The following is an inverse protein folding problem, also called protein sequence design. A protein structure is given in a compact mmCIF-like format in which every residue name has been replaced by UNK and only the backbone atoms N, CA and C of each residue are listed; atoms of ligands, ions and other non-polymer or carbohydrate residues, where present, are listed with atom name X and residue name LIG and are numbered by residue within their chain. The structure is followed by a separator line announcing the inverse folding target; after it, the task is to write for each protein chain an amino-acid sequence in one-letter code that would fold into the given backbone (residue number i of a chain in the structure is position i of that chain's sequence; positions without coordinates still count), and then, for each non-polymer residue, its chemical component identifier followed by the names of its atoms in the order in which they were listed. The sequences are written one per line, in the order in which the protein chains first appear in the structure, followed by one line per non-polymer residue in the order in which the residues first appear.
data_IF_546416650998
#
_entry.id   IF_546416650998
#
_cell.length_a   1.000
_cell.length_b   1.000
_cell.length_c   1.000
_cell.angle_alpha   90.00
_cell.angle_beta   90.00
_cell.angle_gamma   90.00
#
_symmetry.space_group_name_H-M   'P 1'
#
loop_
_entity.id
_entity.type
_entity.pdbx_description
1 polymer ?
#
# COMPACT_ATOMS: atom_id res chain seq x y z
N UNK A 1 55.38 15.22 -56.20
CA UNK A 1 56.19 14.91 -54.73
C UNK A 1 54.57 15.09 -53.79
N UNK A 2 53.85 14.03 -54.07
CA UNK A 2 52.51 14.18 -53.29
C UNK A 2 52.89 12.94 -51.52
N UNK A 3 52.57 13.88 -50.61
CA UNK A 3 52.72 13.83 -49.53
C UNK A 3 51.06 13.34 -48.81
N UNK A 4 51.04 11.27 -48.58
CA UNK A 4 50.14 10.82 -48.47
C UNK A 4 50.21 10.83 -46.53
N UNK A 5 49.05 11.83 -45.76
CA UNK A 5 49.24 11.72 -44.46
C UNK A 5 48.34 10.50 -44.24
N UNK A 6 48.61 9.45 -43.71
CA UNK A 6 47.66 8.49 -42.86
C UNK A 6 47.02 8.83 -41.51
N UNK A 7 45.73 9.11 -41.47
CA UNK A 7 45.29 9.47 -40.55
C UNK A 7 44.58 7.80 -39.17
N UNK A 8 45.41 7.97 -38.47
CA UNK A 8 44.94 6.91 -37.49
C UNK A 8 44.07 7.24 -36.68
N UNK A 9 42.93 6.05 -36.53
CA UNK A 9 41.50 6.17 -36.28
C UNK A 9 41.66 5.45 -34.66
N UNK A 10 41.34 6.32 -33.51
CA UNK A 10 41.77 5.36 -32.27
C UNK A 10 39.76 4.99 -31.87
N UNK A 11 39.92 3.79 -32.34
CA UNK A 11 38.81 3.16 -31.49
C UNK A 11 38.49 3.28 -30.09
N UNK A 12 37.73 3.88 -29.33
CA UNK A 12 37.80 4.05 -27.86
C UNK A 12 36.30 2.97 -27.54
N UNK A 13 36.74 1.80 -27.08
CA UNK A 13 35.78 1.28 -26.78
C UNK A 13 35.36 1.44 -25.28
N UNK A 14 34.11 2.02 -25.20
CA UNK A 14 33.29 2.39 -23.56
C UNK A 14 32.75 0.48 -23.76
N UNK A 15 33.17 0.35 -22.63
CA UNK A 15 32.69 -0.46 -21.67
C UNK A 15 31.40 -0.26 -21.14
N UNK A 16 30.49 -0.32 -21.50
CA UNK A 16 29.29 -0.53 -20.25
C UNK A 16 29.24 -1.41 -19.39
N UNK A 17 29.69 -1.51 -18.28
CA UNK A 17 30.04 -2.65 -17.06
C UNK A 17 28.43 -2.33 -16.48
N UNK A 18 27.98 -3.52 -16.93
CA UNK A 18 26.74 -4.23 -16.27
C UNK A 18 27.07 -4.61 -14.85
N UNK A 19 26.32 -3.58 -13.90
CA UNK A 19 26.33 -3.35 -12.20
C UNK A 19 25.28 -4.79 -12.07
N UNK A 20 25.91 -5.84 -12.02
CA UNK A 20 25.02 -7.17 -11.29
C UNK A 20 24.48 -6.75 -10.07
N UNK A 21 23.02 -6.18 -9.86
CA UNK A 21 22.45 -5.92 -8.82
C UNK A 21 22.69 -7.32 -7.55
N UNK A 22 23.08 -7.11 -6.42
CA UNK A 22 23.28 -8.61 -5.76
C UNK A 22 22.19 -9.33 -5.75
N UNK A 23 22.24 -10.44 -5.63
CA UNK A 23 21.58 -11.07 -5.97
C UNK A 23 21.01 -11.71 -4.54
N UNK A 24 19.96 -11.83 -3.66
CA UNK A 24 19.76 -12.33 -2.54
C UNK A 24 20.22 -14.25 -2.29
N UNK A 25 21.49 -13.59 -0.99
CA UNK A 25 21.42 -15.05 -1.04
C UNK A 25 20.55 -16.24 -0.69
N UNK A 26 20.90 -16.93 -0.70
CA UNK A 26 20.14 -18.55 -0.83
C UNK A 26 19.11 -18.84 0.72
N UNK A 27 19.70 -17.76 1.58
CA UNK A 27 19.48 -17.58 3.16
C UNK A 27 18.35 -16.26 3.08
N UNK A 28 17.63 -15.71 2.20
CA UNK A 28 16.93 -14.37 2.47
C UNK A 28 15.87 -14.79 1.24
N UNK A 29 15.27 -15.98 1.66
CA UNK A 29 14.18 -16.18 0.87
C UNK A 29 13.15 -16.32 2.41
N UNK A 30 12.54 -16.22 1.64
CA UNK A 30 11.02 -15.39 2.69
C UNK A 30 9.78 -16.39 2.30
N UNK A 31 9.88 -17.30 1.97
CA UNK A 31 8.57 -18.44 1.37
C UNK A 31 10.00 -20.28 2.00
N UNK A 32 8.82 -20.84 2.12
CA UNK A 32 7.49 -20.67 2.41
C UNK A 32 7.22 -19.93 3.85
N UNK A 33 6.20 -19.40 3.87
CA UNK A 33 5.21 -18.56 4.81
C UNK A 33 5.14 -19.85 6.15
N UNK A 34 5.57 -18.80 7.25
CA UNK A 34 5.55 -19.43 8.84
C UNK A 34 3.77 -20.75 8.60
N UNK A 35 2.83 -20.14 7.51
CA UNK A 35 1.73 -20.52 7.50
C UNK A 35 1.53 -21.30 6.48
N UNK A 36 2.58 -21.69 6.01
CA UNK A 36 3.00 -23.19 5.20
C UNK A 36 2.78 -22.85 3.64
N UNK A 37 3.12 -23.26 2.90
CA UNK A 37 3.66 -23.22 1.32
C UNK A 37 2.02 -22.84 0.62
N UNK A 38 0.68 -23.19 0.98
CA UNK A 38 -0.41 -22.61 0.64
C UNK A 38 -1.50 -21.89 1.20
N UNK A 39 -0.01 -20.63 2.26
CA UNK A 39 -0.61 -19.74 2.68
C UNK A 39 -1.08 -18.70 1.68
N UNK A 40 -2.53 -18.06 1.65
CA UNK A 40 -2.62 -16.68 0.96
C UNK A 40 -3.52 -15.38 1.77
N UNK A 41 -3.16 -15.31 3.33
CA UNK A 41 -3.63 -14.89 4.07
C UNK A 41 -3.04 -14.33 5.11
N UNK A 42 -1.59 -14.32 5.21
CA UNK A 42 -0.42 -13.69 5.49
C UNK A 42 -0.70 -13.22 6.81
N UNK A 43 -0.43 -12.47 7.46
CA UNK A 43 -0.62 -11.62 9.07
C UNK A 43 -1.80 -11.62 9.20
N UNK A 44 -3.01 -11.90 8.51
CA UNK A 44 -4.42 -12.11 8.52
C UNK A 44 -4.51 -13.28 9.39
N UNK A 45 -3.45 -14.43 9.11
CA UNK A 45 -3.47 -15.60 10.22
C UNK A 45 -3.58 -15.28 11.92
N UNK A 46 -2.90 -14.58 12.16
CA UNK A 46 -2.68 -14.13 13.39
C UNK A 46 -4.47 -13.34 14.34
N UNK A 47 -5.54 -12.94 13.57
CA UNK A 47 -6.80 -12.65 13.84
C UNK A 47 -7.86 -14.64 14.31
N UNK A 48 -7.74 -14.64 14.82
CA UNK A 48 -8.47 -15.88 15.98
C UNK A 48 -10.08 -14.69 16.64
N UNK A 49 -11.12 -15.94 17.25
CA UNK A 49 -11.48 -15.28 17.92
C UNK A 49 -11.48 -14.39 18.88
N UNK A 50 -10.36 -15.15 19.89
CA UNK A 50 -9.79 -14.11 20.63
C UNK A 50 -9.58 -12.31 20.46
N UNK A 51 -8.84 -12.63 19.46
CA UNK A 51 -8.86 -10.61 18.84
C UNK A 51 -9.72 -10.15 18.59
N UNK A 52 -11.30 -10.90 18.23
CA UNK A 52 -12.65 -10.53 18.31
C UNK A 52 -13.36 -10.12 19.36
N UNK A 53 -13.11 -10.76 20.30
CA UNK A 53 -13.46 -10.72 21.66
C UNK A 53 -12.45 -9.35 22.56
N UNK A 54 -11.22 -9.27 22.43
CA UNK A 54 -10.21 -8.37 22.32
C UNK A 54 -10.70 -6.94 22.08
N UNK A 55 -10.98 -7.25 21.08
CA UNK A 55 -11.38 -5.39 19.73
C UNK A 55 -13.05 -5.54 20.57
N UNK A 56 -13.60 -5.68 20.51
CA UNK A 56 -15.30 -6.09 21.07
C UNK A 56 -15.38 -5.28 22.78
N UNK A 57 -13.99 -5.54 23.53
CA UNK A 57 -13.99 -5.62 24.79
C UNK A 57 -13.55 -3.85 25.21
N UNK A 58 -13.09 -3.08 24.04
CA UNK A 58 -12.11 -1.82 23.83
C UNK A 58 -13.19 -0.56 23.66
N UNK A 59 -15.02 -1.74 23.40
CA UNK A 59 -16.00 -0.24 23.36
C UNK A 59 -16.18 0.16 24.35
N UNK A 60 -16.35 1.06 24.92
CA UNK A 60 -16.94 1.98 25.72
C UNK A 60 -17.93 3.16 25.72
N UNK A 61 -17.71 3.57 24.27
CA UNK A 61 -18.99 5.06 24.40
C UNK A 61 -19.59 4.54 22.85
N UNK A 62 -19.68 3.98 22.10
CA UNK A 62 -20.31 3.03 20.79
C UNK A 62 -20.14 4.33 20.10
N UNK A 63 -19.14 5.05 19.93
CA UNK A 63 -18.32 6.11 18.88
C UNK A 63 -18.01 5.06 17.63
N UNK A 64 -18.71 5.54 16.62
CA UNK A 64 -18.22 5.32 15.43
C UNK A 64 -17.17 6.63 14.91
N UNK A 65 -15.92 6.08 14.03
CA UNK A 65 -15.43 6.78 13.09
C UNK A 65 -15.23 6.82 11.99
N UNK A 66 -15.67 7.19 11.26
CA UNK A 66 -15.31 7.13 9.45
C UNK A 66 -13.79 7.46 9.19
N UNK A 67 -13.37 6.85 8.94
CA UNK A 67 -11.94 7.06 8.23
C UNK A 67 -11.72 6.59 6.61
N UNK A 68 -12.79 6.00 6.24
CA UNK A 68 -12.87 6.16 4.60
C UNK A 68 -12.91 7.65 4.27
N UNK A 69 -12.34 7.57 2.89
CA UNK A 69 -12.81 8.64 1.69
C UNK A 69 -13.92 7.98 0.99
N UNK A 70 -14.57 9.71 0.60
CA UNK A 70 -16.33 8.75 -0.39
C UNK A 70 -15.01 8.94 -1.52
N UNK A 71 -15.97 8.06 -2.89
CA UNK A 71 -15.10 8.33 -3.84
C UNK A 71 -16.57 9.05 -4.70
N UNK A 72 -15.80 10.13 -4.96
CA UNK A 72 -16.26 11.13 -5.81
C UNK A 72 -15.46 11.84 -6.98
N UNK A 73 -16.02 12.74 -8.03
CA UNK A 73 -15.51 13.15 -9.06
C UNK A 73 -14.56 14.02 -8.54
N UNK A 74 -13.35 14.54 -9.12
CA UNK A 74 -12.50 15.18 -8.68
C UNK A 74 -11.21 15.11 -7.38
N UNK A 75 -11.61 13.74 -6.78
CA UNK A 75 -11.12 13.51 -6.13
C UNK A 75 -9.65 12.91 -6.52
N UNK A 76 -8.50 13.29 -5.68
CA UNK A 76 -7.19 13.03 -6.32
C UNK A 76 -7.07 11.33 -6.02
N UNK A 77 -6.63 11.43 -7.45
CA UNK A 77 -6.30 9.74 -8.02
C UNK A 77 -4.54 10.03 -8.38
N UNK A 78 -4.01 8.50 -8.00
CA UNK A 78 -2.17 8.62 -9.11
C UNK A 78 -2.42 8.78 -10.52
N UNK A 79 -1.84 9.36 -10.86
CA UNK A 79 -1.34 9.52 -12.39
C UNK A 79 -1.81 8.41 -13.52
N UNK A 80 -2.85 8.52 -14.37
CA UNK A 80 -2.58 7.41 -15.26
C UNK A 80 -3.95 6.29 -14.17
N UNK A 81 -4.77 6.73 -13.19
CA UNK A 81 -5.68 5.86 -13.14
C UNK A 81 -7.21 6.96 -13.12
N UNK A 82 -8.22 5.90 -13.53
CA UNK A 82 -9.35 6.15 -13.79
C UNK A 82 -10.39 5.79 -12.73
N UNK A 83 -11.20 6.55 -12.34
CA UNK A 83 -12.52 6.67 -11.77
C UNK A 83 -13.57 7.64 -12.64
N UNK A 84 -14.88 7.16 -12.49
CA UNK A 84 -15.84 7.45 -13.14
C UNK A 84 -17.56 6.43 -13.00
N UNK A 85 -18.27 7.49 -12.18
CA UNK A 85 -19.52 6.85 -11.97
C UNK A 85 -20.55 7.86 -12.50
N UNK A 86 -21.36 6.97 -12.84
CA UNK A 86 -22.49 7.47 -14.10
C UNK A 86 -23.68 7.17 -13.88
N UNK A 87 -25.05 7.83 -13.75
CA UNK A 87 -26.12 7.39 -13.70
C UNK A 87 -26.75 7.31 -15.19
N UNK A 88 -26.94 6.37 -15.72
CA UNK A 88 -27.28 6.40 -17.33
C UNK A 88 -28.71 6.66 -17.72
N UNK A 89 -29.40 7.97 -18.13
CA UNK A 89 -30.54 8.15 -18.16
C UNK A 89 -31.45 8.77 -17.11
N UNK A 90 -31.16 9.26 -16.20
CA UNK A 90 -31.90 9.78 -14.68
C UNK A 90 -33.06 10.16 -15.29
N UNK A 91 -34.30 9.67 -14.64
CA UNK A 91 -33.90 7.98 -13.69
C UNK A 91 -33.30 6.55 -14.94
N UNK A 92 -32.48 5.88 -14.77
CA UNK A 92 -32.32 4.61 -15.21
C UNK A 92 -33.30 4.37 -15.80
N UNK A 93 -34.49 3.88 -15.09
CA UNK A 93 -35.87 2.84 -15.48
C UNK A 93 -37.09 3.61 -14.77
N UNK A 94 -37.75 3.46 -15.54
CA UNK A 94 -39.11 3.80 -15.02
C UNK A 94 -39.65 5.18 -15.93
N UNK A 95 -41.39 5.40 -15.45
CA UNK A 95 -41.58 4.59 -14.19
C UNK A 95 -42.43 3.13 -15.00
N UNK A 96 -42.84 2.27 -14.31
CA UNK A 96 -43.10 0.75 -14.22
C UNK A 96 -43.92 0.30 -13.43
N UNK A 97 -45.21 -0.70 -14.00
CA UNK A 97 -46.12 -1.00 -13.38
C UNK A 97 -47.40 -0.06 -12.66
N UNK A 98 -48.40 -0.60 -12.20
CA UNK A 98 -49.54 0.59 -11.47
C UNK A 98 -48.70 1.49 -10.63
N UNK A 99 -47.67 0.75 -9.91
CA UNK A 99 -46.93 1.78 -9.01
C UNK A 99 -46.19 3.21 -9.32
N UNK A 100 -46.01 2.76 -10.47
CA UNK A 100 -45.26 3.76 -11.08
C UNK A 100 -43.71 4.04 -10.73
N UNK A 101 -43.51 3.08 -10.53
CA UNK A 101 -41.75 2.72 -10.04
C UNK A 101 -40.98 2.99 -10.87
N UNK A 102 -39.78 3.89 -10.31
CA UNK A 102 -38.84 4.77 -11.09
C UNK A 102 -37.61 4.33 -10.00
N UNK A 103 -36.34 4.31 -10.95
CA UNK A 103 -35.39 3.94 -10.06
C UNK A 103 -34.06 4.30 -11.00
N UNK A 104 -33.12 4.50 -10.47
CA UNK A 104 -31.42 5.09 -10.55
C UNK A 104 -30.26 3.55 -10.35
N UNK A 105 -29.71 2.97 -10.89
CA UNK A 105 -28.90 2.70 -11.05
C UNK A 105 -27.57 3.11 -11.90
N UNK A 106 -26.26 2.97 -11.03
CA UNK A 106 -24.87 3.15 -10.89
C UNK A 106 -24.31 2.69 -12.11
N UNK A 107 -23.59 3.24 -12.79
CA UNK A 107 -22.47 2.43 -13.55
C UNK A 107 -21.11 2.87 -13.30
N UNK A 108 -20.27 2.23 -12.37
CA UNK A 108 -19.04 2.47 -12.24
C UNK A 108 -17.67 1.83 -12.78
N UNK A 109 -17.23 2.52 -13.18
CA UNK A 109 -15.67 1.94 -14.11
C UNK A 109 -14.01 2.66 -13.09
N UNK A 110 -13.59 2.12 -13.04
CA UNK A 110 -12.40 2.52 -11.91
C UNK A 110 -11.43 1.42 -11.59
N UNK A 111 -10.39 1.89 -11.73
CA UNK A 111 -8.80 1.57 -11.06
C UNK A 111 -9.54 1.43 -9.47
N UNK A 112 -9.23 0.38 -8.91
CA UNK A 112 -9.19 0.34 -7.36
C UNK A 112 -8.16 0.79 -6.67
N UNK A 113 -6.74 0.81 -7.09
CA UNK A 113 -5.58 1.07 -6.29
C UNK A 113 -5.28 2.41 -6.72
N UNK A 114 -4.75 3.20 -5.73
CA UNK A 114 -4.46 4.75 -5.83
C UNK A 114 -5.51 5.99 -6.13
N UNK A 115 -7.07 5.31 -5.87
CA UNK A 115 -8.01 6.26 -6.34
C UNK A 115 -8.57 6.68 -4.88
N UNK A 116 -8.48 6.40 -3.85
CA UNK A 116 -9.23 6.35 -2.62
C UNK A 116 -8.87 6.15 -1.72
N UNK A 117 -9.67 5.35 -0.57
CA UNK A 117 -9.47 4.77 0.74
C UNK A 117 -8.90 3.14 -0.20
N UNK A 118 -8.46 2.60 0.02
CA UNK A 118 -8.06 1.34 -0.87
C UNK A 118 -7.36 0.09 0.23
N UNK A 119 -7.63 -0.81 0.26
CA UNK A 119 -6.96 -2.38 0.70
C UNK A 119 -5.71 -2.25 -0.40
N UNK A 120 -4.38 -3.05 -0.03
CA UNK A 120 -3.81 -3.53 -1.11
C UNK A 120 -3.07 -4.70 -0.88
N UNK A 121 -3.64 -5.68 -1.37
CA UNK A 121 -4.18 -7.27 -1.03
C UNK A 121 -2.66 -7.84 -1.81
N UNK A 122 -2.20 -9.31 -1.17
CA UNK A 122 -0.86 -9.71 -1.52
C UNK A 122 -0.49 -9.70 -2.47
N UNK A 123 -1.35 -9.86 -3.76
CA UNK A 123 -1.50 -9.88 -4.85
C UNK A 123 -0.99 -8.62 -5.48
N UNK A 124 -1.12 -7.63 -5.09
CA UNK A 124 -0.74 -5.78 -5.66
C UNK A 124 0.71 -5.91 -5.98
N UNK A 125 1.52 -6.10 -5.12
CA UNK A 125 3.24 -6.03 -5.50
C UNK A 125 3.66 -7.55 -5.21
N UNK A 126 5.17 -7.69 -6.16
CA UNK A 126 5.67 -8.35 -6.42
C UNK A 126 7.25 -7.80 -6.30
N UNK A 127 8.39 -8.67 -6.49
CA UNK A 127 9.30 -8.77 -6.27
C UNK A 127 10.12 -10.16 -8.29
N UNK A 128 10.89 -9.31 -9.01
CA UNK A 128 11.91 -10.44 -9.41
C UNK A 128 12.74 -10.53 -9.34
N UNK A 129 12.99 -12.05 -8.90
CA UNK A 129 13.95 -12.81 -8.72
C UNK A 129 14.19 -14.15 -9.53
N UNK A 130 15.76 -13.89 -10.29
CA UNK A 130 15.96 -15.13 -11.29
C UNK A 130 15.18 -14.86 -12.31
N UNK A 131 14.95 -13.64 -12.86
CA UNK A 131 13.59 -13.58 -13.87
C UNK A 131 12.37 -14.11 -13.71
N UNK A 132 12.01 -14.42 -12.65
CA UNK A 132 10.60 -14.96 -11.77
C UNK A 132 9.92 -13.75 -11.10
N UNK A 133 8.78 -13.46 -11.35
CA UNK A 133 7.89 -12.23 -10.86
C UNK A 133 7.25 -13.05 -9.43
N UNK A 134 7.49 -12.50 -8.50
CA UNK A 134 7.10 -13.41 -6.99
C UNK A 134 6.45 -12.40 -6.36
N UNK A 135 5.26 -13.14 -5.61
CA UNK A 135 4.66 -12.75 -4.63
C UNK A 135 4.70 -13.06 -3.15
N UNK A 136 4.22 -12.67 -2.38
CA UNK A 136 3.79 -13.11 -1.01
C UNK A 136 4.06 -14.62 -1.18
N UNK A 137 4.61 -15.29 -0.31
CA UNK A 137 5.11 -16.93 -0.02
C UNK A 137 5.75 -17.71 -1.37
N UNK A 138 6.27 -16.62 -2.05
CA UNK A 138 6.56 -16.95 -3.87
C UNK A 138 6.25 -17.56 -4.05
N UNK A 139 4.69 -17.21 -4.36
CA UNK A 139 3.73 -17.66 -5.39
C UNK A 139 4.26 -16.92 -6.71
N UNK A 140 4.63 -17.54 -7.68
CA UNK A 140 4.80 -17.07 -8.90
C UNK A 140 3.49 -16.80 -9.94
N UNK A 141 3.60 -15.34 -10.45
CA UNK A 141 2.60 -14.46 -10.93
C UNK A 141 1.82 -15.45 -12.48
N UNK A 142 3.15 -15.91 -13.01
CA UNK A 142 2.34 -16.76 -14.16
C UNK A 142 1.75 -18.18 -13.87
N UNK A 143 1.57 -18.39 -12.57
CA UNK A 143 0.42 -20.02 -12.16
C UNK A 143 -0.63 -19.07 -11.62
N UNK A 144 -0.59 -17.78 -11.38
CA UNK A 144 -2.03 -17.23 -10.58
C UNK A 144 -2.45 -15.55 -11.56
N UNK A 145 -1.89 -15.17 -12.14
CA UNK A 145 -2.16 -13.93 -12.53
C UNK A 145 -2.71 -14.07 -14.06
N UNK A 146 -3.89 -13.63 -13.79
CA UNK A 146 -4.86 -13.49 -15.45
C UNK A 146 -5.56 -12.42 -15.27
N UNK A 147 -5.69 -11.88 -16.86
CA UNK A 147 -5.96 -10.77 -17.50
C UNK A 147 -7.75 -10.44 -16.53
N UNK A 148 -8.25 -11.71 -15.89
CA UNK A 148 -9.82 -11.74 -15.43
C UNK A 148 -9.63 -11.55 -13.84
N UNK A 149 -8.36 -11.89 -13.24
CA UNK A 149 -8.53 -11.51 -12.15
C UNK A 149 -7.59 -12.38 -11.37
N UNK A 150 -7.40 -13.01 -10.11
CA UNK A 150 -6.11 -13.60 -9.31
C UNK A 150 -6.61 -14.71 -8.77
N UNK A 151 -5.79 -15.68 -9.81
CA UNK A 151 -6.36 -17.28 -8.94
C UNK A 151 -6.17 -17.60 -7.92
N UNK A 152 -4.99 -16.84 -7.33
CA UNK A 152 -4.16 -16.95 -5.66
C UNK A 152 -3.97 -15.32 -5.31
N UNK A 153 -3.95 -15.05 -3.85
CA UNK A 153 -3.45 -13.89 -3.23
C UNK A 153 -4.45 -12.62 -3.52
N UNK A 154 -5.47 -13.70 -4.00
CA UNK A 154 -7.12 -12.39 -4.27
C UNK A 154 -7.41 -11.49 -2.37
N UNK A 155 -7.91 -10.70 -2.78
CA UNK A 155 -8.33 -9.83 -1.58
C UNK A 155 -9.13 -10.03 -1.01
N UNK A 156 -9.99 -11.40 -1.15
CA UNK A 156 -11.09 -12.15 -0.67
C UNK A 156 -10.29 -12.82 0.02
N UNK A 157 -9.31 -14.31 0.11
CA UNK A 157 -8.51 -14.60 0.77
C UNK A 157 -8.52 -14.34 2.31
N UNK A 158 -8.26 -13.00 2.20
CA UNK A 158 -7.48 -12.30 3.60
C UNK A 158 -8.48 -12.29 4.75
N UNK A 159 -9.56 -12.56 4.06
CA UNK A 159 -11.09 -12.88 4.68
C UNK A 159 -11.43 -11.04 6.06
N UNK A 160 -12.89 -11.27 6.23
CA UNK A 160 -12.85 -10.28 7.64
C UNK A 160 -11.98 -9.67 8.35
N UNK A 161 -11.50 -8.51 8.83
CA UNK A 161 -10.36 -8.05 9.66
C UNK A 161 -11.28 -7.65 10.92
N UNK A 162 -11.48 -7.94 12.49
CA UNK A 162 -11.98 -7.05 13.25
C UNK A 162 -10.72 -7.40 14.46
N UNK A 163 -9.76 -6.48 14.45
CA UNK A 163 -9.46 -6.20 15.87
C UNK A 163 -8.82 -5.36 16.24
N UNK A 164 -8.41 -5.15 16.89
CA UNK A 164 -7.50 -3.59 17.42
C UNK A 164 -7.14 -2.79 16.23
N UNK A 165 -7.59 -1.60 16.54
CA UNK A 165 -6.90 -0.63 15.83
C UNK A 165 -6.17 0.32 16.71
N UNK A 166 -4.70 0.90 16.72
CA UNK A 166 -4.16 1.58 17.03
C UNK A 166 -3.68 2.78 16.02
N UNK A 167 -4.20 4.12 16.88
CA UNK A 167 -3.50 5.07 16.22
C UNK A 167 -2.60 6.05 16.57
N UNK A 168 -1.15 5.88 15.39
CA UNK A 168 0.24 6.33 15.78
C UNK A 168 -0.11 8.05 15.19
N UNK A 169 -0.15 9.00 16.06
CA UNK A 169 -0.30 10.48 15.55
C UNK A 169 1.06 11.05 15.50
N UNK A 170 1.53 10.61 14.05
CA UNK A 170 2.83 11.53 14.15
C UNK A 170 3.25 13.04 13.91
N UNK A 171 1.94 13.86 13.51
CA UNK A 171 1.65 14.90 13.25
C UNK A 171 2.21 15.53 14.63
N UNK A 172 1.29 15.52 15.49
CA UNK A 172 0.83 15.75 16.95
C UNK A 172 2.27 15.31 17.85
N UNK A 173 2.96 14.14 17.39
CA UNK A 173 3.97 14.20 17.80
C UNK A 173 5.17 14.54 17.80
N UNK A 174 5.27 15.15 16.58
CA UNK A 174 6.10 16.27 15.68
C UNK A 174 5.83 17.82 16.18
N UNK A 175 4.36 17.93 16.81
CA UNK A 175 4.14 19.54 16.86
C UNK A 175 3.56 19.81 15.62
N UNK A 176 3.33 19.47 14.45
CA UNK A 176 2.73 19.80 13.37
C UNK A 176 1.62 19.58 13.03
N UNK A 177 0.76 20.43 11.96
CA UNK A 177 -0.73 20.30 11.56
C UNK A 177 -0.64 19.15 10.52
N UNK A 178 0.57 19.00 9.89
CA UNK A 178 1.20 18.34 8.89
C UNK A 178 2.46 18.13 8.39
N UNK A 179 2.83 16.82 8.12
CA UNK A 179 4.08 16.59 8.03
C UNK A 179 4.80 17.02 6.67
N UNK A 180 5.70 17.05 6.28
CA UNK A 180 6.14 17.58 4.64
C UNK A 180 6.13 16.36 3.88
N UNK A 181 5.88 16.57 2.61
CA UNK A 181 6.20 15.78 1.64
C UNK A 181 7.63 15.32 1.22
N UNK A 182 7.55 13.60 1.27
CA UNK A 182 9.31 13.31 1.64
C UNK A 182 9.57 13.18 2.83
N UNK A 183 9.08 13.69 3.87
CA UNK A 183 9.06 13.38 5.33
C UNK A 183 9.39 11.69 6.04
N UNK A 184 10.51 11.45 6.17
CA UNK A 184 10.52 9.82 6.42
C UNK A 184 10.03 9.73 8.52
N UNK A 185 9.46 8.91 8.10
CA UNK A 185 8.53 8.18 9.50
C UNK A 185 9.60 7.24 10.21
N UNK A 186 10.22 7.71 10.96
CA UNK A 186 11.20 6.72 11.39
C UNK A 186 10.79 5.72 12.07
N UNK A 187 11.09 4.10 13.01
CA UNK A 187 11.02 3.34 14.04
C UNK A 187 10.95 4.26 14.89
N UNK A 188 11.54 5.02 15.45
CA UNK A 188 11.81 5.86 16.73
C UNK A 188 10.75 7.02 16.77
N UNK A 189 10.28 7.71 15.32
CA UNK A 189 8.94 8.15 15.70
C UNK A 189 8.04 7.55 16.41
N UNK A 190 7.90 6.49 15.28
CA UNK A 190 6.74 5.30 15.92
C UNK A 190 6.41 5.37 17.35
N UNK A 191 7.68 4.90 18.08
CA UNK A 191 7.97 4.49 19.43
C UNK A 191 7.98 5.33 20.02
N UNK A 192 8.45 6.73 19.73
CA UNK A 192 8.32 7.70 20.38
C UNK A 192 6.87 8.58 20.59
N UNK A 193 5.67 8.50 19.65
CA UNK A 193 4.73 8.93 19.62
C UNK A 193 3.98 8.23 20.22
N UNK A 194 3.43 6.59 20.78
CA UNK A 194 3.21 5.68 21.04
C UNK A 194 3.41 5.94 22.89
N UNK A 195 4.57 6.27 22.88
CA UNK A 195 5.21 6.44 24.33
C UNK A 195 4.40 7.71 24.78
N UNK A 196 4.39 8.51 23.77
CA UNK A 196 3.59 9.63 24.45
C UNK A 196 2.26 9.51 24.39
N UNK A 197 1.88 9.14 23.96
CA UNK A 197 -0.13 8.75 24.00
C UNK A 197 -0.07 7.77 24.91
N UNK A 198 1.00 6.93 25.40
CA UNK A 198 0.67 6.08 26.76
C UNK A 198 0.71 4.77 26.63
N UNK A 199 0.42 4.12 25.47
CA UNK A 199 -0.12 3.18 24.41
C UNK A 199 1.41 2.48 23.54
N UNK A 200 0.49 0.81 23.24
CA UNK A 200 1.64 0.11 22.29
C UNK A 200 0.84 -0.72 21.48
N UNK A 201 1.74 -1.04 20.59
CA UNK A 201 1.33 -2.27 19.91
C UNK A 201 1.45 -3.55 20.36
N UNK A 202 0.22 -4.28 20.04
CA UNK A 202 -0.29 -5.69 20.29
C UNK A 202 0.19 -6.55 18.76
N UNK A 203 0.33 -7.72 19.12
CA UNK A 203 0.39 -9.13 17.87
C UNK A 203 -1.03 -8.89 17.44
N UNK A 204 -1.29 -9.23 16.23
CA UNK A 204 -2.58 -8.95 15.77
C UNK A 204 -2.87 -7.28 15.46
N UNK A 205 -2.84 -6.44 15.81
CA UNK A 205 -3.40 -5.10 15.74
C UNK A 205 -3.03 -4.47 14.27
N UNK A 206 -4.05 -3.65 13.75
CA UNK A 206 -4.25 -3.09 12.78
C UNK A 206 -3.42 -1.20 13.49
N UNK A 207 -2.16 -0.86 12.66
CA UNK A 207 -1.79 0.46 13.11
C UNK A 207 -2.29 1.27 12.03
N UNK A 208 -2.74 2.56 12.32
CA UNK A 208 -2.94 3.55 11.40
C UNK A 208 -2.12 5.09 11.82
N UNK A 209 -1.67 5.08 11.11
CA UNK A 209 -0.43 6.45 11.04
C UNK A 209 -1.44 7.59 10.49
N UNK A 210 -1.26 8.74 11.78
CA UNK A 210 -1.91 9.82 11.09
C UNK A 210 -0.25 11.21 10.76
N UNK A 211 -0.23 11.53 10.03
CA UNK A 211 0.44 12.54 9.24
C UNK A 211 -0.14 14.14 8.85
N UNK A 212 -1.08 14.07 9.18
CA UNK A 212 -2.39 15.11 8.45
C UNK A 212 -2.03 15.60 7.02
N UNK A 213 -1.00 14.81 6.44
CA UNK A 213 -1.30 14.86 4.59
C UNK A 213 -3.12 14.63 4.44
N UNK A 214 -3.63 13.68 4.94
CA UNK A 214 -5.06 13.94 4.42
C UNK A 214 -5.81 14.65 4.68
N UNK A 215 -5.21 15.99 4.53
CA UNK A 215 -6.21 17.77 4.78
C UNK A 215 -5.49 18.09 3.48
N UNK A 216 -4.93 17.91 2.67
CA UNK A 216 -5.14 18.06 1.39
C UNK A 216 -6.00 17.64 0.19
N UNK A 217 -6.64 16.79 0.71
CA UNK A 217 -7.51 15.34 0.00
C UNK A 217 -8.84 16.57 0.09
N UNK A 218 -8.78 16.95 -1.53
CA UNK A 218 -10.37 17.88 -2.60
C UNK A 218 -10.03 19.64 -1.72
N UNK A 219 -8.58 19.61 -1.20
CA UNK A 219 -7.82 21.16 -0.94
C UNK A 219 -7.47 21.16 -1.73
N UNK A 220 -6.33 20.87 -2.12
CA UNK A 220 -5.05 20.72 -2.92
C UNK A 220 -4.76 19.51 -2.84
N UNK A 221 -5.25 18.65 -4.30
CA UNK A 221 -5.20 17.92 -5.01
C UNK A 221 -3.62 17.46 -5.35
N UNK A 222 -3.29 18.79 -5.93
CA UNK A 222 -1.85 18.35 -6.95
C UNK A 222 -0.95 18.55 -5.78
N UNK A 223 -1.29 18.78 -4.58
CA UNK A 223 -0.06 18.78 -3.61
C UNK A 223 0.09 17.40 -3.00
N UNK A 224 -1.31 17.11 -2.86
CA UNK A 224 -1.80 15.71 -2.10
C UNK A 224 -1.21 14.81 -3.30
N UNK A 225 -0.93 14.67 -4.45
CA UNK A 225 -0.56 13.87 -5.42
C UNK A 225 1.25 13.75 -5.97
N UNK A 226 1.51 15.01 -5.17
CA UNK A 226 3.26 15.28 -5.41
C UNK A 226 3.73 14.05 -4.79
N UNK A 227 3.20 13.56 -4.00
CA UNK A 227 4.55 12.71 -2.75
C UNK A 227 3.40 12.63 -1.66
N UNK A 228 4.50 12.18 -0.72
CA UNK A 228 3.98 12.01 0.78
C UNK A 228 4.62 11.74 1.89
N UNK A 229 4.54 12.47 2.97
CA UNK A 229 5.37 12.14 4.32
C UNK A 229 4.58 10.20 4.22
N UNK A 230 5.59 9.35 5.01
CA UNK A 230 5.68 8.13 5.33
C UNK A 230 6.62 7.21 6.19
N UNK A 231 6.15 5.91 6.33
CA UNK A 231 7.13 4.59 6.89
C UNK A 231 8.45 4.98 5.95
N UNK A 232 9.27 4.77 6.50
CA UNK A 232 10.94 4.16 5.76
C UNK A 232 10.98 2.63 5.43
N UNK A 233 12.09 1.79 5.52
CA UNK A 233 12.35 0.76 5.56
C UNK A 233 12.40 0.14 6.96
N UNK A 234 13.34 1.17 8.05
CA UNK A 234 13.41 0.70 9.21
C UNK A 234 12.13 0.59 10.29
N UNK A 235 11.25 1.47 9.34
CA UNK A 235 9.83 1.37 10.72
C UNK A 235 9.09 0.38 10.02
N UNK A 236 9.44 0.08 8.85
CA UNK A 236 8.57 -1.58 8.20
C UNK A 236 8.86 -2.37 8.53
N UNK A 237 10.12 -2.55 8.67
CA UNK A 237 10.55 -3.86 9.12
C UNK A 237 10.00 -3.69 11.16
N UNK A 238 10.07 -2.62 11.40
CA UNK A 238 9.88 -2.62 13.19
C UNK A 238 8.44 -3.13 13.44
N UNK A 239 7.79 -2.42 12.68
CA UNK A 239 6.24 -2.82 12.43
C UNK A 239 6.15 -4.42 12.30
N UNK A 240 6.41 -4.56 11.15
CA UNK A 240 6.83 -6.40 11.21
C UNK A 240 6.75 -7.51 12.24
N UNK A 241 7.90 -6.94 12.86
CA UNK A 241 8.51 -7.44 14.18
C UNK A 241 7.62 -7.09 15.18
N UNK A 242 6.86 -6.10 15.18
CA UNK A 242 5.56 -6.38 16.26
C UNK A 242 4.10 -7.13 16.00
N UNK A 243 4.72 -7.71 14.79
CA UNK A 243 3.38 -9.01 13.95
C UNK A 243 1.95 -8.27 14.34
N UNK A 244 1.80 -6.76 13.54
CA UNK A 244 1.14 -6.32 13.26
C UNK A 244 0.43 -6.82 11.76
N UNK A 245 -0.72 -7.14 11.97
CA UNK A 245 -1.82 -7.31 10.45
C UNK A 245 -1.87 -6.51 9.31
N UNK A 246 -2.34 -5.18 9.89
CA UNK A 246 -2.19 -4.49 8.87
C UNK A 246 -1.52 -2.94 9.02
N UNK A 247 -0.93 -1.82 8.48
CA UNK A 247 -0.81 -0.71 8.48
C UNK A 247 -1.40 0.19 7.55
N UNK A 248 -1.74 1.46 7.76
CA UNK A 248 -2.48 2.30 6.91
C UNK A 248 -1.92 3.47 7.20
N UNK A 249 -2.36 4.57 6.60
CA UNK A 249 -2.23 5.84 6.70
C UNK A 249 -3.05 6.82 5.79
N UNK A 250 -3.02 7.92 6.13
CA UNK A 250 -3.75 9.17 5.47
C UNK A 250 -3.15 9.82 4.19
N UNK A 251 -2.13 9.33 3.89
CA UNK A 251 -1.36 9.42 2.25
C UNK A 251 -2.02 8.16 1.51
N UNK A 252 -1.19 8.31 -0.08
CA UNK A 252 -1.60 7.34 -0.66
C UNK A 252 -1.06 6.28 -1.02
N UNK A 253 0.31 6.28 -0.56
CA UNK A 253 1.36 5.24 -0.74
C UNK A 253 1.43 4.64 0.76
N UNK A 254 1.33 5.13 2.03
CA UNK A 254 1.50 4.59 3.16
C UNK A 254 3.09 4.89 3.31
N UNK A 255 4.13 4.71 2.88
CA UNK A 255 5.33 4.56 2.69
C UNK A 255 5.86 5.97 2.09
N UNK A 256 6.91 6.34 2.35
CA UNK A 256 7.56 8.31 2.70
C UNK A 256 7.95 8.29 0.29
N UNK A 257 7.19 9.37 -0.19
CA UNK A 257 7.56 9.54 -1.61
C UNK A 257 7.83 11.17 -1.31
N UNK A 258 8.48 11.26 -1.94
CA UNK A 258 9.82 10.30 -2.91
C UNK A 258 10.52 9.75 -1.74
N UNK A 259 10.85 8.12 -2.18
CA UNK A 259 11.44 7.30 -1.01
C UNK A 259 12.65 7.60 -0.76
N UNK A 260 13.80 6.69 0.42
CA UNK A 260 14.86 7.12 0.98
C UNK A 260 16.32 6.71 -0.03
N UNK A 261 15.53 5.86 -0.82
CA UNK A 261 16.89 5.35 -2.02
C UNK A 261 16.29 5.70 -3.07
N UNK A 262 16.40 6.29 -3.95
CA UNK A 262 16.38 6.73 -5.27
C UNK A 262 16.28 5.99 -6.23
N UNK A 263 16.70 4.89 -6.28
CA UNK A 263 17.01 3.58 -7.12
C UNK A 263 15.79 2.49 -6.91
N UNK A 264 15.48 2.53 -5.77
CA UNK A 264 14.46 1.67 -5.23
C UNK A 264 13.08 2.09 -5.35
N UNK A 265 11.98 1.28 -5.77
CA UNK A 265 10.78 1.54 -6.15
C UNK A 265 10.22 1.41 -5.37
N UNK A 266 9.27 1.44 -4.62
CA UNK A 266 8.35 1.35 -3.51
C UNK A 266 8.93 -0.07 -2.91
N UNK A 267 9.88 0.03 -1.78
CA UNK A 267 10.69 -0.98 -1.22
C UNK A 267 9.59 -1.20 0.33
N UNK A 268 9.27 -0.07 0.82
CA UNK A 268 8.22 -0.57 1.99
C UNK A 268 7.26 -1.45 1.57
N UNK A 269 6.56 -1.47 0.20
CA UNK A 269 5.46 -2.35 -0.49
C UNK A 269 5.80 -3.60 -0.05
N UNK A 270 6.91 -3.76 -1.06
CA UNK A 270 7.77 -5.27 -0.99
C UNK A 270 8.21 -5.95 0.46
N UNK A 271 8.65 -5.21 1.09
CA UNK A 271 8.94 -5.63 2.55
C UNK A 271 7.58 -6.09 3.24
N UNK A 272 6.15 -5.43 3.53
CA UNK A 272 5.38 -5.79 4.28
C UNK A 272 4.61 -6.67 3.59
N UNK A 273 4.55 -6.35 2.00
CA UNK A 273 3.36 -7.25 1.70
C UNK A 273 4.00 -8.74 1.04
N UNK A 274 5.42 -8.56 -0.06
CA UNK A 274 6.01 -10.00 -0.61
C UNK A 274 6.72 -10.60 1.13
N UNK A 275 7.48 -9.97 1.72
CA UNK A 275 8.36 -10.82 3.03
C UNK A 275 7.16 -11.01 4.16
N UNK A 276 6.45 -10.24 4.44
CA UNK A 276 5.75 -10.38 5.86
C UNK A 276 4.10 -10.92 5.42
N UNK A 277 3.26 -10.34 4.33
CA UNK A 277 1.94 -10.28 4.10
C UNK A 277 1.23 -9.58 5.14
#
# INVERSE_FOLDING_TARGET
MHILRLATSTIVLLFWGVIAAAQPGADDTWWPSEWGTDDERGAANRLGSDKVLEAVALIREGRIYELGRDYEAGMPIFPGRHYSLTIPGSPTHGPMGENQLVGHDELVSAQIGQVGTQFDGLGHIGTRIDGEDRFYNGFKRREFGTPYGLGRLGVEKVGPILTRGILIDVAAYKGVDRLAVGEVISADDLRNALARQGTGIREGDVVLIHTGHGRLWMVDNDEYNSGGPGIGMGAARWLADQKIVMTAADTWAVEVIPGEDPDMAFPVHQELLVRHG
#
